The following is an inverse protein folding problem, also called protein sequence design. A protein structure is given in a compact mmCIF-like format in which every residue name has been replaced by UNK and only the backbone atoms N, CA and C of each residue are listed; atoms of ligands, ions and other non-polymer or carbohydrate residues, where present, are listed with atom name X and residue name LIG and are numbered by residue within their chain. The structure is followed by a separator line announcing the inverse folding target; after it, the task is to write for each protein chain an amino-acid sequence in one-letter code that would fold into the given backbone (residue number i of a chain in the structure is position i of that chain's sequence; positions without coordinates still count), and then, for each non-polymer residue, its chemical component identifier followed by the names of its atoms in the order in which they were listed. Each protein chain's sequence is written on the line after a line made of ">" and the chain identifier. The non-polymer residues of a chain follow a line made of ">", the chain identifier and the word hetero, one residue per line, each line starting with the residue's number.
data_IF_081350234091
#
_entry.id   IF_081350234091
#
_cell.length_a   1.000
_cell.length_b   1.000
_cell.length_c   1.000
_cell.angle_alpha   90.00
_cell.angle_beta   90.00
_cell.angle_gamma   90.00
#
_symmetry.space_group_name_H-M   'P 1'
#
loop_
_entity.id
_entity.type
_entity.pdbx_description
1 polymer ?
#
# COMPACT_ATOMS: atom_id res chain seq x y z
N UNK A 1 11.02 0.38 1.78
CA UNK A 1 9.65 0.10 0.72
C UNK A 1 9.60 0.96 0.00
N UNK A 2 9.99 2.12 -0.73
CA UNK A 2 9.64 2.74 -1.68
C UNK A 2 10.76 2.71 -3.12
N UNK A 3 12.18 3.00 -2.14
CA UNK A 3 13.09 2.98 -2.98
C UNK A 3 13.38 1.54 -3.23
N UNK A 4 12.81 0.38 -3.11
CA UNK A 4 13.16 -0.86 -2.99
C UNK A 4 12.02 -1.26 -4.55
N UNK A 5 11.02 -0.76 -4.29
CA UNK A 5 9.66 -0.60 -4.89
C UNK A 5 9.83 0.13 -6.12
N UNK A 6 11.06 0.86 -6.27
CA UNK A 6 11.36 1.92 -7.49
C UNK A 6 10.24 3.17 -7.61
N UNK A 7 9.79 3.52 -6.46
CA UNK A 7 8.50 4.68 -6.35
C UNK A 7 7.64 4.06 -7.54
N UNK A 8 7.01 3.05 -7.19
CA UNK A 8 6.23 2.32 -8.09
C UNK A 8 5.54 1.56 -7.65
N UNK A 9 3.94 1.90 -7.96
CA UNK A 9 2.83 1.53 -7.09
C UNK A 9 2.72 0.11 -7.24
N UNK A 10 2.83 -1.01 -6.85
CA UNK A 10 3.18 -2.43 -6.62
C UNK A 10 1.88 -3.43 -7.40
N UNK A 11 0.26 -2.79 -6.87
CA UNK A 11 -0.60 -3.19 -7.17
C UNK A 11 -1.03 -2.37 -9.09
N UNK A 12 -0.96 -0.85 -9.25
CA UNK A 12 -1.30 -0.40 -10.50
C UNK A 12 -0.32 -0.38 -11.46
N UNK A 13 1.29 0.25 -11.08
CA UNK A 13 2.14 0.60 -11.99
C UNK A 13 2.31 2.10 -11.86
N UNK A 14 1.58 2.61 -11.37
CA UNK A 14 1.54 4.52 -11.25
C UNK A 14 3.03 4.84 -10.38
N UNK A 15 3.79 5.94 -11.19
CA UNK A 15 4.87 6.06 -10.25
C UNK A 15 4.35 7.12 -9.22
N UNK A 16 5.06 7.31 -8.09
CA UNK A 16 5.00 7.81 -6.81
C UNK A 16 5.53 8.87 -6.56
N UNK A 17 4.90 9.95 -6.95
CA UNK A 17 5.85 11.15 -7.24
C UNK A 17 5.09 12.57 -6.47
N UNK A 18 3.60 12.02 -6.09
CA UNK A 18 2.55 12.77 -5.74
C UNK A 18 3.46 13.45 -4.10
N UNK A 19 3.19 14.66 -4.24
CA UNK A 19 2.68 15.02 -2.78
C UNK A 19 1.90 14.95 -2.23
N UNK A 20 1.42 14.58 -0.81
CA UNK A 20 0.48 14.22 0.02
C UNK A 20 -0.26 15.51 0.04
N UNK A 21 -1.86 15.60 -0.68
CA UNK A 21 -3.11 14.12 -0.55
C UNK A 21 -3.05 13.86 -2.15
N UNK A 22 -2.32 14.53 -2.85
CA UNK A 22 -2.22 13.79 -4.54
C UNK A 22 -2.49 12.49 -4.45
N UNK A 23 -2.90 11.76 -5.43
CA UNK A 23 -3.91 10.54 -5.85
C UNK A 23 -2.52 9.52 -6.09
N UNK A 24 -1.59 9.83 -6.85
CA UNK A 24 -0.12 9.43 -6.80
C UNK A 24 0.86 9.54 -5.68
N UNK A 25 0.48 10.18 -4.30
CA UNK A 25 1.15 10.18 -3.49
C UNK A 25 1.34 8.54 -2.97
N UNK A 26 2.83 8.44 -2.44
CA UNK A 26 3.12 7.33 -1.80
C UNK A 26 2.76 6.90 -0.01
N UNK A 27 1.76 5.66 -0.63
CA UNK A 27 1.57 5.16 0.80
C UNK A 27 2.38 3.49 1.01
N UNK A 28 2.86 3.47 1.74
CA UNK A 28 3.16 1.91 2.67
C UNK A 28 1.97 1.40 3.28
N UNK A 29 2.11 0.05 3.26
CA UNK A 29 0.52 -0.48 3.31
C UNK A 29 0.80 -2.14 3.66
N UNK A 30 0.54 -2.98 4.43
CA UNK A 30 0.21 -4.55 4.66
C UNK A 30 -0.69 -4.78 4.07
N UNK A 31 0.30 -5.88 3.06
CA UNK A 31 -0.46 -6.72 2.24
C UNK A 31 -1.42 -7.64 2.57
N UNK A 32 -1.17 -8.35 4.05
CA UNK A 32 -1.77 -9.07 4.42
C UNK A 32 -2.18 -8.41 6.45
N UNK A 33 -3.30 -8.12 6.48
CA UNK A 33 -3.88 -7.48 7.28
C UNK A 33 -3.17 -8.25 8.85
N UNK A 34 -2.39 -7.22 9.67
CA UNK A 34 -1.12 -7.72 10.51
C UNK A 34 -2.18 -8.15 11.96
N UNK A 35 -3.48 -7.28 12.18
CA UNK A 35 -4.57 -7.35 13.64
C UNK A 35 -3.59 -7.73 15.07
N UNK A 36 -2.73 -6.67 14.72
CA UNK A 36 -2.19 -6.66 16.00
C UNK A 36 -0.92 -7.49 16.40
N UNK A 37 -0.53 -7.92 14.91
CA UNK A 37 0.70 -8.94 15.71
C UNK A 37 1.84 -8.18 14.59
N UNK A 38 3.05 -8.10 15.49
CA UNK A 38 3.97 -7.24 15.61
C UNK A 38 4.72 -8.05 14.66
N UNK A 39 4.97 -9.40 13.81
CA UNK A 39 6.20 -9.70 13.18
C UNK A 39 5.07 -9.46 12.10
N UNK A 40 3.82 -9.32 11.76
CA UNK A 40 3.23 -8.94 10.18
C UNK A 40 3.25 -7.58 10.19
N UNK A 41 3.29 -6.86 11.27
CA UNK A 41 3.48 -5.43 11.25
C UNK A 41 4.71 -4.87 10.84
N UNK A 42 5.83 -5.48 10.73
CA UNK A 42 7.17 -5.40 10.68
C UNK A 42 7.50 -6.04 9.76
N UNK A 43 7.16 -7.22 9.23
CA UNK A 43 7.40 -8.29 8.02
C UNK A 43 7.64 -6.98 6.55
N UNK A 44 8.74 -7.17 6.57
CA UNK A 44 9.02 -6.21 4.88
C UNK A 44 8.51 -6.73 3.72
N UNK A 45 8.16 -8.01 4.04
CA UNK A 45 7.54 -8.85 3.00
C UNK A 45 6.24 -8.48 2.88
N UNK A 46 5.50 -8.45 3.90
CA UNK A 46 4.12 -8.34 4.24
C UNK A 46 4.00 -6.37 3.83
N UNK A 47 4.84 -5.89 3.78
CA UNK A 47 4.74 -4.18 2.89
C UNK A 47 4.95 -3.87 1.58
N UNK A 48 4.22 -3.19 1.42
CA UNK A 48 3.92 -2.70 -0.10
C UNK A 48 4.08 -1.44 -0.41
N UNK A 49 4.60 -0.74 -1.59
CA UNK A 49 4.67 0.65 -1.92
C UNK A 49 3.51 0.84 -2.71
N UNK A 50 2.25 1.53 -2.21
CA UNK A 50 1.04 1.92 -3.05
C UNK A 50 0.70 3.57 -3.29
N UNK A 51 -0.25 3.52 -4.08
CA UNK A 51 -0.71 5.03 -4.40
C UNK A 51 -2.18 5.23 -3.62
N UNK A 52 -1.74 6.60 -2.99
CA UNK A 52 -2.52 7.21 -1.61
C UNK A 52 -4.35 6.46 -2.65
N UNK A 53 -4.52 7.23 -3.84
CA UNK A 53 -5.93 6.91 -4.82
C UNK A 53 -6.15 5.32 -4.39
N UNK A 54 -4.84 4.29 -4.79
CA UNK A 54 -5.74 2.73 -4.85
C UNK A 54 -5.76 2.51 -3.24
N UNK A 55 -4.94 3.02 -2.41
CA UNK A 55 -5.23 2.81 -0.94
C UNK A 55 -6.36 3.14 0.04
N UNK A 56 -6.75 4.22 -0.69
CA UNK A 56 -7.91 4.82 0.24
C UNK A 56 -9.41 4.30 -0.68
N UNK A 57 -9.05 3.89 -1.72
CA UNK A 57 -10.45 3.38 -2.80
C UNK A 57 -10.64 2.00 -2.79
N UNK A 58 -9.37 1.43 -3.61
CA UNK A 58 -9.15 -0.30 -3.72
C UNK A 58 -9.30 -1.27 -2.84
N UNK A 59 -8.13 -0.54 -1.93
CA UNK A 59 -7.87 -1.82 -0.97
C UNK A 59 -9.08 -1.17 0.03
N UNK A 60 -9.52 -0.58 0.59
CA UNK A 60 -10.61 -0.11 1.51
C UNK A 60 -12.01 -0.72 1.00
N UNK A 61 -12.29 -1.04 -0.29
CA UNK A 61 -13.53 -1.82 -0.90
C UNK A 61 -12.90 -3.31 -1.04
N UNK A 62 -11.82 -4.12 -1.09
CA UNK A 62 -11.45 -5.40 -1.36
C UNK A 62 -11.37 -5.89 0.22
N UNK A 63 -10.77 -4.82 1.49
CA UNK A 63 -10.88 -5.09 2.99
C UNK A 63 -12.58 -5.86 3.43
N UNK A 64 -13.68 -4.36 2.91
CA UNK A 64 -15.08 -4.53 2.85
C UNK A 64 -15.61 -5.96 3.00
N UNK A 65 -15.17 -6.83 1.47
CA UNK A 65 -15.86 -7.91 0.48
C UNK A 65 -15.05 -8.93 1.50
N UNK A 66 -13.54 -8.94 2.63
CA UNK A 66 -13.04 -9.71 2.66
C UNK A 66 -12.21 -10.58 1.37
N UNK A 67 -11.46 -10.07 0.72
CA UNK A 67 -10.58 -10.01 -0.68
C UNK A 67 -9.82 -9.66 -0.35
N UNK A 68 -9.04 -9.13 0.86
CA UNK A 68 -8.24 -8.78 1.11
C UNK A 68 -7.25 -9.82 2.28
#
# INVERSE_FOLDING_TARGET
>A
MLARDGYVCRQTGVLLIGTYPAGDSPVVDHIRPHRGDPALFWDEANLQSVSKEWHDRVKQSREKRGLA
#
